data_IF_262819401594
#
_entry.id   IF_262819401594
#
_cell.length_a   1.000
_cell.length_b   1.000
_cell.length_c   1.000
_cell.angle_alpha   90.00
_cell.angle_beta   90.00
_cell.angle_gamma   90.00
#
_symmetry.space_group_name_H-M   'P 1'
#
loop_
_entity.id
_entity.type
_entity.pdbx_description
1 polymer ?
#
# COMPACT_ATOMS: atom_id res chain seq x y z
N UNK A 1 85.82 -10.41 80.50
CA UNK A 1 86.32 -9.49 79.40
C UNK A 1 85.50 -9.84 78.04
N UNK A 2 84.67 -9.04 78.24
CA UNK A 2 83.42 -8.97 77.17
C UNK A 2 84.13 -9.09 75.56
N UNK A 3 82.71 -9.50 74.79
CA UNK A 3 83.02 -9.54 73.21
C UNK A 3 81.60 -10.44 72.90
N UNK A 4 80.20 -9.23 72.87
CA UNK A 4 79.13 -9.62 72.11
C UNK A 4 79.15 -9.28 70.61
N UNK A 5 78.97 -9.88 69.44
CA UNK A 5 78.42 -9.34 68.50
C UNK A 5 77.53 -10.33 67.41
N UNK A 6 76.58 -10.64 67.91
CA UNK A 6 75.30 -9.93 67.05
C UNK A 6 75.05 -10.57 65.23
N UNK A 7 74.30 -11.50 64.98
CA UNK A 7 73.33 -11.77 63.47
C UNK A 7 74.15 -12.05 62.23
N UNK A 8 73.35 -12.25 61.27
CA UNK A 8 71.91 -12.57 61.41
C UNK A 8 71.38 -13.70 59.94
N UNK A 9 70.41 -14.60 60.02
CA UNK A 9 69.69 -15.32 59.43
C UNK A 9 69.21 -14.48 57.87
N UNK A 10 69.54 -15.13 56.37
CA UNK A 10 68.73 -14.93 55.42
C UNK A 10 67.34 -15.87 55.11
N UNK A 11 66.50 -15.53 55.35
CA UNK A 11 65.71 -16.52 54.70
C UNK A 11 65.37 -16.14 53.62
N UNK A 12 65.21 -17.12 52.87
CA UNK A 12 64.39 -17.92 51.12
C UNK A 12 63.64 -17.09 50.95
N UNK A 13 63.12 -16.17 50.03
CA UNK A 13 61.82 -15.61 49.63
C UNK A 13 61.34 -15.94 48.21
N UNK A 14 60.94 -16.76 48.05
CA UNK A 14 59.90 -17.61 46.62
C UNK A 14 59.14 -16.50 46.08
N UNK A 15 59.23 -15.66 44.94
CA UNK A 15 58.41 -15.13 44.47
C UNK A 15 57.18 -15.42 43.62
N UNK A 16 55.81 -15.38 45.08
CA UNK A 16 54.81 -15.94 44.18
C UNK A 16 54.39 -14.90 43.27
N UNK A 17 54.39 -15.70 41.75
CA UNK A 17 53.46 -14.67 40.76
C UNK A 17 52.28 -14.28 41.65
N UNK A 18 51.30 -13.37 41.53
CA UNK A 18 50.09 -12.67 41.49
C UNK A 18 49.15 -12.87 40.36
N UNK A 19 48.76 -14.50 40.49
CA UNK A 19 47.43 -14.53 39.27
C UNK A 19 46.24 -13.86 39.67
N UNK A 20 46.04 -12.59 39.05
CA UNK A 20 45.37 -11.52 39.04
C UNK A 20 45.19 -10.85 37.58
N UNK A 21 44.34 -11.73 37.03
CA UNK A 21 43.75 -11.07 35.62
C UNK A 21 42.75 -11.80 34.95
N UNK A 22 42.33 -12.99 35.94
CA UNK A 22 41.11 -13.57 35.08
C UNK A 22 39.60 -12.94 35.30
N UNK A 23 39.53 -12.16 36.29
CA UNK A 23 38.15 -11.61 36.47
C UNK A 23 37.92 -10.32 35.65
N UNK A 24 38.69 -9.61 35.28
CA UNK A 24 38.97 -8.38 34.18
C UNK A 24 38.15 -8.94 33.10
N UNK A 25 38.78 -9.64 32.37
CA UNK A 25 38.89 -10.37 31.10
C UNK A 25 37.46 -10.68 30.80
N UNK A 26 36.48 -11.65 32.00
CA UNK A 26 34.88 -12.38 31.94
C UNK A 26 34.31 -10.96 31.71
N UNK A 27 34.36 -10.21 32.69
CA UNK A 27 33.71 -8.83 32.18
C UNK A 27 33.47 -8.39 31.11
N UNK A 28 34.88 -8.11 30.74
CA UNK A 28 34.97 -7.23 29.84
C UNK A 28 34.23 -8.14 28.33
N UNK A 29 34.37 -9.39 28.12
CA UNK A 29 34.15 -10.16 27.05
C UNK A 29 32.52 -9.94 26.87
N UNK A 30 31.71 -10.31 28.27
CA UNK A 30 30.41 -10.54 28.47
C UNK A 30 30.07 -8.63 27.79
N UNK A 31 30.65 -7.55 28.16
CA UNK A 31 30.21 -5.90 27.62
C UNK A 31 30.73 -6.34 26.26
N UNK A 32 31.48 -6.92 25.91
CA UNK A 32 31.62 -7.11 23.96
C UNK A 32 30.83 -7.66 23.71
N UNK A 33 30.26 -8.73 24.38
CA UNK A 33 29.41 -9.74 23.59
C UNK A 33 27.73 -9.17 23.67
N UNK A 34 27.62 -8.03 24.93
CA UNK A 34 26.77 -7.59 24.67
C UNK A 34 26.06 -6.57 23.77
N UNK A 35 27.35 -5.80 23.28
CA UNK A 35 27.15 -4.55 22.59
C UNK A 35 27.17 -4.97 21.37
N UNK A 36 27.95 -6.36 20.53
CA UNK A 36 27.81 -7.36 19.27
C UNK A 36 26.38 -7.33 19.28
N UNK A 37 25.64 -8.31 20.47
CA UNK A 37 24.36 -8.77 20.34
C UNK A 37 23.42 -7.47 20.07
N UNK A 38 23.52 -6.50 21.07
CA UNK A 38 22.56 -4.87 20.37
C UNK A 38 22.82 -4.54 18.57
N UNK A 39 24.08 -4.42 18.61
CA UNK A 39 24.79 -3.84 17.05
C UNK A 39 23.97 -4.79 16.48
N UNK A 40 23.89 -6.37 16.00
CA UNK A 40 23.57 -7.12 15.65
C UNK A 40 22.59 -6.80 15.40
N UNK A 41 21.59 -6.88 16.51
CA UNK A 41 19.76 -6.60 16.55
C UNK A 41 19.17 -5.68 16.03
N UNK A 42 19.90 -4.17 16.27
CA UNK A 42 19.72 -3.16 15.54
C UNK A 42 20.23 -3.28 14.30
N UNK A 43 21.29 -4.07 14.12
CA UNK A 43 21.21 -4.03 12.31
C UNK A 43 20.04 -4.54 11.34
N UNK A 44 19.77 -5.78 12.63
CA UNK A 44 18.45 -6.80 11.77
C UNK A 44 17.30 -6.04 11.34
N UNK A 45 16.85 -4.84 12.69
CA UNK A 45 15.50 -4.10 12.30
C UNK A 45 16.07 -2.96 11.33
N UNK A 46 17.33 -2.35 11.51
CA UNK A 46 17.18 -1.39 10.42
C UNK A 46 16.91 -1.86 8.96
N UNK A 47 17.55 -3.27 8.67
CA UNK A 47 17.31 -3.87 7.42
C UNK A 47 15.90 -4.58 7.08
N UNK A 48 15.53 -4.91 7.70
CA UNK A 48 14.42 -6.21 8.21
C UNK A 48 13.12 -5.15 8.49
N UNK A 49 13.06 -4.59 9.83
CA UNK A 49 12.24 -3.87 9.78
C UNK A 49 11.94 -2.48 9.09
N UNK A 50 12.07 -1.84 8.18
CA UNK A 50 11.81 -1.04 7.61
C UNK A 50 10.41 -1.62 6.20
N UNK A 51 9.39 -1.00 7.07
CA UNK A 51 8.39 -0.93 6.25
C UNK A 51 8.05 0.26 5.21
N UNK A 52 7.16 0.20 4.16
CA UNK A 52 7.18 1.39 2.91
C UNK A 52 6.02 0.72 1.95
N UNK A 53 5.40 2.06 1.91
CA UNK A 53 4.51 1.84 0.22
C UNK A 53 3.45 2.59 0.34
N UNK A 54 2.43 2.57 -1.08
CA UNK A 54 2.22 3.62 -1.16
C UNK A 54 0.51 3.01 -1.26
N UNK A 55 -0.17 4.48 -1.09
CA UNK A 55 -1.11 4.23 -0.72
C UNK A 55 -2.00 5.14 -1.03
N UNK A 56 -3.61 4.72 -2.40
CA UNK A 56 -4.17 5.74 -3.09
C UNK A 56 -5.60 5.86 -2.28
N UNK A 57 -6.14 6.98 -2.55
CA UNK A 57 -7.47 7.90 -2.14
C UNK A 57 -8.03 7.99 -3.38
N UNK A 58 -9.43 6.89 -3.38
CA UNK A 58 -10.39 6.93 -4.50
C UNK A 58 -10.78 8.01 -4.30
N UNK A 59 -11.84 8.73 -3.64
CA UNK A 59 -12.56 9.84 -3.12
C UNK A 59 -11.78 11.23 -3.85
N UNK A 60 -10.43 11.41 -4.13
CA UNK A 60 -9.91 12.73 -4.47
C UNK A 60 -8.37 12.06 -5.15
N UNK A 61 -8.46 10.98 -6.14
CA UNK A 61 -7.84 10.61 -6.61
C UNK A 61 -6.05 10.99 -5.84
N UNK A 62 -6.07 10.85 -4.74
CA UNK A 62 -4.73 11.05 -4.36
C UNK A 62 -3.82 9.76 -3.97
N UNK A 63 -2.32 10.07 -4.55
CA UNK A 63 -1.42 8.90 -3.93
C UNK A 63 -0.67 9.90 -2.90
N UNK A 64 -0.29 8.93 -2.02
CA UNK A 64 1.00 9.27 -1.46
C UNK A 64 1.71 7.82 -0.47
N UNK A 65 2.97 8.24 -0.09
CA UNK A 65 3.74 6.94 0.14
C UNK A 65 3.98 6.93 1.47
N UNK A 66 3.83 6.19 2.10
CA UNK A 66 4.01 5.84 3.64
C UNK A 66 5.42 5.45 4.03
N UNK A 67 5.55 5.40 5.22
CA UNK A 67 6.97 4.22 5.56
C UNK A 67 7.10 4.53 7.51
N UNK A 68 7.41 3.26 7.97
CA UNK A 68 8.09 3.19 9.54
C UNK A 68 8.80 2.27 9.57
N UNK A 69 9.41 2.02 10.83
CA UNK A 69 10.15 0.80 10.92
C UNK A 69 9.32 -0.15 11.84
N UNK A 70 9.25 -1.29 11.71
CA UNK A 70 8.68 -2.35 13.08
C UNK A 70 9.74 -3.33 13.66
N UNK A 71 9.70 -4.10 14.68
CA UNK A 71 10.69 -4.88 14.72
C UNK A 71 10.06 -6.12 14.08
N UNK A 72 10.93 -7.04 13.21
CA UNK A 72 10.73 -7.99 12.75
C UNK A 72 10.13 -9.17 13.27
N UNK A 73 9.43 -10.16 13.00
CA UNK A 73 9.02 -10.91 13.42
C UNK A 73 7.51 -10.62 14.47
N UNK A 74 7.95 -9.61 14.87
CA UNK A 74 6.83 -9.35 16.09
C UNK A 74 5.92 -8.18 15.72
N UNK A 75 5.81 -7.71 14.58
CA UNK A 75 5.04 -6.81 13.55
C UNK A 75 4.83 -5.21 14.57
N UNK A 76 5.85 -5.01 15.90
CA UNK A 76 5.80 -3.82 16.71
C UNK A 76 6.16 -2.60 16.07
N UNK A 77 4.96 -1.76 15.76
CA UNK A 77 5.44 -0.77 15.21
C UNK A 77 6.65 0.08 16.03
N UNK A 78 7.80 0.53 15.80
CA UNK A 78 8.63 1.58 16.69
C UNK A 78 9.10 2.87 16.63
N UNK A 79 8.71 3.41 15.14
CA UNK A 79 8.06 5.00 14.33
C UNK A 79 7.38 5.16 14.31
N UNK A 80 6.69 6.22 14.40
CA UNK A 80 5.31 7.17 13.73
C UNK A 80 5.55 6.66 12.46
N UNK A 81 4.45 6.65 11.53
CA UNK A 81 4.17 6.37 10.15
C UNK A 81 4.70 8.11 9.26
N UNK A 82 5.31 7.90 8.85
CA UNK A 82 6.19 9.33 8.05
C UNK A 82 5.01 8.94 6.36
N UNK A 83 4.26 10.18 6.20
CA UNK A 83 3.28 9.69 4.92
C UNK A 83 4.07 11.25 4.09
N UNK A 84 3.90 11.43 2.70
CA UNK A 84 4.35 12.29 1.70
C UNK A 84 3.33 11.82 0.47
N UNK A 85 2.73 12.93 0.01
CA UNK A 85 1.94 13.06 -1.16
C UNK A 85 2.47 12.93 -2.49
N UNK A 86 2.70 11.98 -3.23
CA UNK A 86 3.20 11.65 -4.38
C UNK A 86 1.85 11.43 -5.49
N UNK A 87 1.02 12.65 -5.62
CA UNK A 87 -0.33 12.62 -6.72
C UNK A 87 0.11 12.78 -7.73
N UNK A 88 0.34 12.19 -9.22
CA UNK A 88 0.86 12.28 -10.18
C UNK A 88 0.07 13.13 -10.87
N UNK A 89 0.82 13.53 -12.22
CA UNK A 89 0.31 14.51 -13.28
C UNK A 89 -1.48 14.27 -13.78
N UNK A 90 -1.74 12.83 -13.74
CA UNK A 90 -2.69 12.48 -14.00
C UNK A 90 -3.89 12.85 -12.90
N UNK A 91 -3.50 12.43 -11.91
CA UNK A 91 -4.75 12.55 -11.40
C UNK A 91 -5.07 14.01 -10.88
N UNK A 92 -3.98 14.78 -10.88
CA UNK A 92 -3.99 16.32 -10.91
C UNK A 92 -5.21 16.86 -11.67
N UNK A 93 -4.59 16.50 -13.20
CA UNK A 93 -5.46 16.99 -14.26
C UNK A 93 -6.58 16.26 -14.17
N UNK A 94 -7.50 15.40 -13.77
CA UNK A 94 -9.01 14.74 -13.10
C UNK A 94 -9.20 15.97 -12.43
N UNK A 95 -8.31 15.99 -11.60
CA UNK A 95 -8.85 16.95 -10.04
C UNK A 95 -9.49 18.43 -10.84
N UNK A 96 -7.93 18.98 -11.09
CA UNK A 96 -7.94 20.42 -12.23
C UNK A 96 -9.45 20.27 -13.37
N UNK A 97 -9.81 19.71 -14.28
CA UNK A 97 -11.29 19.53 -14.61
C UNK A 97 -12.14 18.78 -14.11
N UNK A 98 -12.28 18.63 -12.71
CA UNK A 98 -13.66 18.32 -12.33
C UNK A 98 -14.42 17.37 -12.78
N UNK A 99 -13.79 16.40 -13.14
CA UNK A 99 -14.37 15.00 -13.84
C UNK A 99 -14.72 13.91 -12.58
N UNK A 100 -14.15 14.37 -11.88
CA UNK A 100 -14.64 13.48 -10.53
C UNK A 100 -15.13 14.08 -9.27
N UNK A 101 -15.94 13.55 -8.30
CA UNK A 101 -16.95 14.03 -7.50
C UNK A 101 -16.30 14.45 -5.91
N UNK A 102 -15.55 15.46 -5.72
CA UNK A 102 -14.42 15.66 -4.68
C UNK A 102 -15.44 16.64 -3.85
N UNK A 103 -15.44 16.09 -2.47
CA UNK A 103 -16.15 17.00 -1.70
C UNK A 103 -14.80 17.98 -0.99
N UNK A 104 -15.37 19.02 -1.49
CA UNK A 104 -14.59 20.24 -1.09
C UNK A 104 -14.36 20.63 0.29
N UNK A 105 -12.92 20.91 0.49
CA UNK A 105 -12.48 20.83 2.00
C UNK A 105 -12.72 20.00 2.62
N UNK A 106 -12.47 18.73 2.73
CA UNK A 106 -13.01 17.30 3.24
C UNK A 106 -11.29 16.89 2.50
N UNK A 107 -10.60 16.38 3.67
CA UNK A 107 -9.50 15.29 3.22
C UNK A 107 -9.78 13.89 3.18
N UNK A 108 -9.06 13.10 2.25
CA UNK A 108 -9.82 11.81 1.96
C UNK A 108 -9.54 11.22 3.52
N UNK A 109 -9.96 10.07 3.79
CA UNK A 109 -10.65 9.63 4.95
C UNK A 109 -10.33 8.17 4.76
N UNK A 110 -10.43 7.60 3.10
CA UNK A 110 -10.15 6.11 2.87
C UNK A 110 -9.03 5.84 2.23
N UNK A 111 -8.05 5.26 2.80
CA UNK A 111 -7.04 4.96 1.50
C UNK A 111 -6.69 3.67 1.53
N UNK A 112 -6.85 3.14 0.29
CA UNK A 112 -6.50 1.45 -0.48
C UNK A 112 -5.18 1.74 -0.36
N UNK A 113 -4.29 0.32 -0.29
CA UNK A 113 -3.27 0.06 -0.17
C UNK A 113 -2.66 -0.51 -1.22
N UNK A 114 -1.53 0.17 -2.27
CA UNK A 114 -1.55 0.00 -3.88
C UNK A 114 0.09 -1.11 -3.49
N UNK A 115 0.83 -0.67 -3.24
CA UNK A 115 2.03 -1.99 -2.71
C UNK A 115 2.30 -1.31 -1.19
N UNK A 116 3.01 -2.89 -0.87
CA UNK A 116 3.84 -2.85 0.77
C UNK A 116 5.00 -3.58 0.33
N UNK A 117 6.18 -2.72 1.09
CA UNK A 117 7.53 -3.10 1.09
C UNK A 117 7.68 -3.47 2.29
N UNK A 118 8.30 -4.40 2.77
CA UNK A 118 8.59 -5.20 3.89
C UNK A 118 9.91 -5.83 4.23
N UNK A 119 11.43 -4.94 4.61
CA UNK A 119 12.43 -5.19 3.99
C UNK A 119 12.70 -5.49 2.69
N UNK A 120 13.29 -6.54 1.90
CA UNK A 120 13.33 -6.94 0.71
C UNK A 120 11.87 -7.56 -0.16
N UNK A 121 11.26 -7.88 0.86
CA UNK A 121 9.63 -8.25 0.11
C UNK A 121 8.51 -6.76 -0.06
N UNK A 122 8.41 -7.35 -1.38
CA UNK A 122 7.40 -6.22 -1.95
C UNK A 122 6.08 -7.05 -2.33
N UNK A 123 4.62 -6.72 -2.22
CA UNK A 123 3.66 -7.00 -2.06
C UNK A 123 2.69 -5.99 -2.88
N UNK A 124 2.56 -6.13 -4.05
CA UNK A 124 1.26 -5.82 -4.64
C UNK A 124 0.28 -5.80 -4.37
N UNK A 125 -0.67 -4.83 -3.85
CA UNK A 125 -2.30 -4.76 -3.95
C UNK A 125 -3.28 -4.29 -4.95
N UNK A 126 -4.70 -4.15 -4.71
CA UNK A 126 -5.58 -4.69 -5.85
C UNK A 126 -5.72 -3.72 -6.25
N UNK A 127 -5.48 -2.12 -5.78
CA UNK A 127 -5.57 -0.73 -5.83
C UNK A 127 -4.19 -0.69 -6.53
N UNK A 128 -3.21 -1.19 -7.04
CA UNK A 128 -1.83 -1.33 -7.67
C UNK A 128 -2.62 -1.36 -8.87
N UNK A 129 -3.97 -1.79 -9.62
CA UNK A 129 -4.22 -1.90 -10.93
C UNK A 129 -4.68 -1.17 -11.47
N UNK A 130 -5.24 0.31 -10.73
CA UNK A 130 -5.40 1.15 -11.39
C UNK A 130 -3.89 2.34 -11.50
N UNK A 131 -3.29 2.51 -10.43
CA UNK A 131 -2.33 3.44 -10.38
C UNK A 131 -1.38 2.65 -11.49
N UNK A 132 -1.02 1.19 -11.68
CA UNK A 132 -0.18 1.01 -13.05
C UNK A 132 -0.74 1.55 -14.29
N UNK A 133 -2.41 1.14 -14.26
CA UNK A 133 -3.01 1.84 -15.56
C UNK A 133 -2.52 3.51 -16.15
N UNK A 134 -2.87 3.99 -14.35
CA UNK A 134 -2.79 5.18 -14.72
C UNK A 134 -1.41 6.05 -14.85
N UNK A 135 -0.70 5.25 -14.47
CA UNK A 135 1.52 5.61 -15.28
C UNK A 135 1.67 5.24 -16.72
N UNK A 136 0.87 4.61 -17.42
CA UNK A 136 1.24 4.34 -18.56
C UNK A 136 2.01 5.61 -19.09
N UNK A 137 2.46 4.93 -19.94
CA UNK A 137 3.47 6.38 -21.03
C UNK A 137 3.63 6.08 -22.25
N UNK A 138 3.77 6.84 -23.24
CA UNK A 138 3.54 6.78 -24.63
C UNK A 138 4.95 7.39 -25.01
N UNK A 139 5.16 7.42 -26.42
CA UNK A 139 6.03 8.46 -26.57
C UNK A 139 6.42 9.82 -26.49
N UNK A 140 5.00 10.18 -25.73
CA UNK A 140 4.68 11.73 -25.58
C UNK A 140 4.68 12.07 -24.23
N UNK A 141 4.91 11.03 -23.39
CA UNK A 141 4.40 11.33 -22.11
C UNK A 141 3.72 10.56 -21.81
N UNK A 142 3.27 10.93 -20.24
CA UNK A 142 2.21 9.92 -19.74
C UNK A 142 0.57 10.00 -20.72
N UNK A 143 0.40 8.96 -20.93
CA UNK A 143 -0.66 8.16 -21.83
C UNK A 143 -2.11 8.87 -21.52
N UNK A 144 -2.33 8.61 -20.33
CA UNK A 144 -3.63 9.37 -20.35
C UNK A 144 -3.98 10.61 -19.98
N UNK A 145 -2.75 11.28 -19.92
CA UNK A 145 -2.87 13.33 -19.72
C UNK A 145 -2.88 13.55 -21.42
N UNK A 146 -2.25 12.69 -22.30
CA UNK A 146 -2.59 13.12 -23.93
C UNK A 146 -3.92 12.54 -24.00
N UNK A 147 -4.61 11.61 -23.72
CA UNK A 147 -5.64 11.19 -24.41
C UNK A 147 -7.12 12.25 -23.72
N UNK A 148 -6.89 12.30 -22.67
CA UNK A 148 -8.06 13.21 -22.17
C UNK A 148 -8.10 14.50 -22.29
N UNK A 149 -6.68 15.04 -23.12
CA UNK A 149 -6.83 16.45 -23.91
C UNK A 149 -7.56 15.96 -25.63
N UNK A 150 -6.97 14.86 -25.54
CA UNK A 150 -7.42 14.45 -27.49
C UNK A 150 -9.17 14.45 -27.35
N UNK A 151 -9.53 13.71 -25.77
CA UNK A 151 -11.31 13.23 -25.61
C UNK A 151 -11.50 14.27 -24.21
N UNK A 152 -11.86 15.25 -24.37
CA UNK A 152 -12.20 15.25 -22.60
C UNK A 152 -13.67 15.21 -22.73
N UNK A 153 -14.81 14.80 -23.78
CA UNK A 153 -15.62 14.32 -23.31
C UNK A 153 -16.08 13.01 -23.05
N UNK A 154 -15.52 12.31 -23.25
CA UNK A 154 -15.41 10.81 -22.54
C UNK A 154 -14.49 10.39 -21.55
N UNK A 155 -13.70 11.69 -21.38
CA UNK A 155 -12.84 11.84 -20.07
C UNK A 155 -13.48 12.20 -19.21
N UNK A 156 -14.68 12.93 -19.04
CA UNK A 156 -15.89 13.13 -18.39
C UNK A 156 -16.90 12.49 -18.13
N UNK A 157 -16.70 10.97 -18.88
CA UNK A 157 -17.64 9.79 -18.37
C UNK A 157 -16.43 8.79 -17.92
N UNK A 158 -15.65 8.53 -18.52
CA UNK A 158 -14.99 7.57 -18.36
C UNK A 158 -14.49 7.99 -16.73
N UNK A 159 -13.87 8.96 -16.11
CA UNK A 159 -13.13 9.11 -14.62
C UNK A 159 -14.33 9.11 -13.71
N UNK A 160 -15.83 9.48 -14.05
CA UNK A 160 -16.52 9.07 -12.72
C UNK A 160 -16.61 7.15 -12.81
N UNK A 161 -16.83 6.87 -13.47
CA UNK A 161 -17.05 5.42 -13.64
C UNK A 161 -15.41 4.72 -12.94
N UNK A 162 -14.55 5.49 -13.54
CA UNK A 162 -13.40 4.45 -12.37
C UNK A 162 -12.93 4.77 -11.45
N UNK A 163 -13.74 6.43 -11.25
CA UNK A 163 -13.67 6.85 -9.76
C UNK A 163 -14.99 5.70 -8.51
N UNK A 164 -15.78 5.47 -9.23
CA UNK A 164 -16.89 4.67 -8.15
C UNK A 164 -16.46 3.23 -7.97
N UNK A 165 -16.02 2.39 -8.79
CA UNK A 165 -15.48 1.74 -9.57
C UNK A 165 -14.47 1.42 -7.81
N UNK A 166 -13.32 2.63 -7.95
CA UNK A 166 -12.57 2.35 -6.95
C UNK A 166 -12.78 2.69 -5.45
N UNK A 167 -13.56 3.23 -5.55
CA UNK A 167 -14.51 3.49 -4.20
C UNK A 167 -15.05 2.55 -3.55
N UNK A 168 -15.60 1.72 -4.43
CA UNK A 168 -16.20 0.06 -4.17
C UNK A 168 -14.95 -0.95 -4.28
N UNK A 169 -14.21 -1.09 -4.29
CA UNK A 169 -12.48 -1.92 -4.38
C UNK A 169 -12.59 -2.57 -5.55
N UNK A 170 -13.85 -2.40 -6.49
CA UNK A 170 -13.93 -3.27 -7.95
C UNK A 170 -13.06 -2.75 -8.85
N UNK A 171 -11.67 -3.09 -8.12
CA UNK A 171 -10.33 -2.54 -9.19
C UNK A 171 -10.10 -3.50 -10.15
N UNK A 172 -10.49 -5.14 -10.25
CA UNK A 172 -10.50 -6.36 -11.31
C UNK A 172 -11.43 -5.66 -12.43
N UNK A 173 -11.90 -4.94 -12.20
CA UNK A 173 -13.22 -4.51 -13.53
C UNK A 173 -12.14 -2.90 -14.46
N UNK A 174 -11.26 -2.44 -13.57
CA UNK A 174 -10.33 -1.34 -14.24
C UNK A 174 -9.80 -1.48 -15.21
N UNK A 175 -9.11 -2.63 -15.74
CA UNK A 175 -8.72 -2.86 -17.05
C UNK A 175 -9.21 -2.74 -18.59
N UNK A 176 -10.57 -3.82 -18.34
CA UNK A 176 -11.38 -3.89 -19.36
C UNK A 176 -12.46 -2.20 -19.32
N UNK A 177 -12.78 -1.60 -18.49
CA UNK A 177 -13.39 -0.27 -18.61
C UNK A 177 -12.19 0.89 -19.10
N UNK A 178 -10.79 0.72 -19.22
CA UNK A 178 -9.89 1.28 -19.69
C UNK A 178 -9.49 1.02 -21.06
N UNK A 179 -9.92 -0.33 -21.71
CA UNK A 179 -9.75 -0.95 -22.83
C UNK A 179 -11.29 -0.32 -23.51
N UNK A 180 -12.20 -0.39 -23.32
CA UNK A 180 -13.22 0.05 -23.60
C UNK A 180 -13.04 1.55 -24.38
N UNK A 181 -12.45 2.39 -23.60
CA UNK A 181 -12.09 4.14 -23.39
C UNK A 181 -10.98 3.72 -24.49
N UNK A 182 -10.06 2.88 -24.70
CA UNK A 182 -9.12 3.12 -25.67
C UNK A 182 -9.54 2.51 -26.82
N UNK A 183 -10.51 1.20 -27.07
CA UNK A 183 -10.51 0.78 -28.43
C UNK A 183 -11.98 1.23 -29.50
N UNK A 184 -12.63 2.22 -28.32
CA UNK A 184 -14.08 2.72 -28.70
C UNK A 184 -13.76 3.81 -30.21
N UNK A 185 -14.12 3.46 -31.44
CA UNK A 185 -13.38 4.09 -32.42
C UNK A 185 -14.18 5.63 -32.43
N UNK A 186 -13.75 6.33 -33.42
CA UNK A 186 -14.31 7.88 -33.69
C UNK A 186 -14.73 9.21 -32.53
N UNK A 187 -15.22 10.07 -32.85
CA UNK A 187 -14.90 11.16 -32.36
C UNK A 187 -15.23 11.37 -30.87
N UNK A 188 -14.35 12.42 -30.28
CA UNK A 188 -14.88 12.69 -28.56
C UNK A 188 -16.35 12.69 -28.79
N UNK A 189 -17.33 11.36 -28.24
CA UNK A 189 -18.31 11.49 -28.23
C UNK A 189 -18.60 10.61 -26.57
N UNK A 190 -19.23 11.44 -25.76
CA UNK A 190 -19.74 11.23 -24.40
C UNK A 190 -20.69 10.08 -24.26
N UNK A 191 -21.53 10.26 -24.79
CA UNK A 191 -23.04 9.48 -25.28
C UNK A 191 -22.69 8.09 -25.28
N UNK A 192 -22.05 8.06 -26.39
CA UNK A 192 -21.42 6.83 -26.99
C UNK A 192 -20.86 5.86 -26.10
N UNK A 193 -19.60 6.66 -25.23
CA UNK A 193 -18.82 6.08 -24.22
C UNK A 193 -19.68 5.69 -23.00
N UNK A 194 -20.43 6.45 -22.62
CA UNK A 194 -21.56 6.15 -21.29
C UNK A 194 -22.54 4.88 -21.85
N UNK A 195 -22.75 4.51 -22.97
CA UNK A 195 -23.82 3.51 -23.31
C UNK A 195 -23.01 2.05 -23.42
N UNK A 196 -21.50 1.99 -23.24
CA UNK A 196 -20.68 0.89 -23.98
C UNK A 196 -20.65 0.50 -22.61
N UNK A 197 -19.95 1.45 -21.56
CA UNK A 197 -19.49 1.34 -20.50
C UNK A 197 -20.59 0.94 -19.44
N UNK A 198 -22.11 1.65 -19.59
CA UNK A 198 -22.90 1.50 -18.84
C UNK A 198 -23.25 0.16 -19.08
N UNK A 199 -23.40 -0.44 -20.31
CA UNK A 199 -24.04 -2.15 -20.85
C UNK A 199 -23.09 -3.01 -20.38
N UNK A 200 -21.47 -2.80 -20.47
CA UNK A 200 -21.11 -3.63 -19.86
C UNK A 200 -20.59 -3.54 -18.14
N UNK A 201 -20.92 -2.67 -17.52
CA UNK A 201 -21.17 -2.19 -15.99
C UNK A 201 -22.13 -3.38 -15.60
N UNK A 202 -23.36 -2.86 -15.95
CA UNK A 202 -24.42 -4.06 -15.53
C UNK A 202 -24.39 -5.47 -16.02
N UNK A 203 -23.76 -6.01 -17.17
CA UNK A 203 -23.64 -7.43 -17.31
C UNK A 203 -22.77 -7.63 -16.25
N UNK A 204 -21.39 -7.11 -15.62
CA UNK A 204 -20.60 -7.25 -14.64
C UNK A 204 -21.06 -7.54 -13.01
N UNK A 205 -22.24 -6.44 -12.93
CA UNK A 205 -22.91 -6.68 -11.71
C UNK A 205 -24.03 -7.63 -11.94
N UNK A 206 -24.28 -7.80 -12.70
CA UNK A 206 -25.68 -9.37 -13.33
C UNK A 206 -24.80 -10.42 -13.00
N UNK A 207 -23.17 -10.66 -13.47
CA UNK A 207 -22.52 -11.89 -13.39
C UNK A 207 -21.82 -12.24 -11.85
N UNK A 208 -21.72 -10.71 -11.12
CA UNK A 208 -21.05 -11.04 -10.03
C UNK A 208 -22.20 -11.27 -8.42
N UNK A 209 -23.26 -10.19 -9.04
CA UNK A 209 -24.14 -10.67 -8.12
C UNK A 209 -24.87 -12.77 -7.73
N UNK A 210 -24.34 -12.98 -9.20
CA UNK A 210 -25.17 -14.65 -9.39
C UNK A 210 -23.96 -15.04 -8.67
N UNK A 211 -22.96 -15.20 -9.16
CA UNK A 211 -21.90 -15.84 -8.64
C UNK A 211 -21.46 -15.65 -6.75
N UNK A 212 -22.10 -14.89 -6.31
CA UNK A 212 -21.84 -13.94 -5.01
C UNK A 212 -23.11 -14.84 -4.25
N UNK A 213 -24.32 -14.67 -5.10
CA UNK A 213 -24.96 -15.84 -4.22
C UNK A 213 -25.16 -17.46 -4.76
N UNK A 214 -24.51 -17.82 -6.01
CA UNK A 214 -23.71 -19.58 -6.02
C UNK A 214 -22.76 -19.36 -5.14
N UNK A 215 -22.08 -18.53 -4.47
CA UNK A 215 -21.14 -18.74 -3.35
C UNK A 215 -21.69 -18.52 -1.75
N UNK A 216 -23.12 -18.44 -2.10
CA UNK A 216 -23.63 -18.49 -0.59
C UNK A 216 -23.49 -17.29 0.37
N UNK A 217 -23.12 -16.00 -0.69
CA UNK A 217 -22.60 -14.62 0.05
C UNK A 217 -23.93 -13.40 -0.60
N UNK A 218 -25.03 -14.02 0.54
CA UNK A 218 -26.27 -13.62 -0.33
C UNK A 218 -26.16 -11.93 0.28
N UNK A 219 -25.63 -11.66 1.36
CA UNK A 219 -25.73 -10.26 2.14
C UNK A 219 -25.30 -8.98 1.09
N UNK A 220 -24.01 -9.54 0.63
CA UNK A 220 -23.23 -8.88 -0.21
C UNK A 220 -23.47 -8.83 -1.60
N UNK A 221 -24.03 -9.93 -2.27
CA UNK A 221 -24.73 -10.06 -3.13
C UNK A 221 -25.94 -8.81 -3.15
N UNK A 222 -26.96 -8.63 -2.36
CA UNK A 222 -28.01 -8.23 -2.20
C UNK A 222 -27.73 -6.44 -1.78
N UNK A 223 -26.28 -6.41 -1.03
CA UNK A 223 -26.23 -4.75 -1.16
C UNK A 223 -25.41 -4.24 -2.50
N UNK A 224 -24.55 -5.53 -3.26
CA UNK A 224 -23.90 -5.15 -4.35
C UNK A 224 -25.09 -4.47 -5.60
N UNK A 225 -26.14 -5.67 -5.31
CA UNK A 225 -27.80 -5.18 -6.23
C UNK A 225 -27.83 -4.32 -6.11
N UNK A 226 -28.04 -4.00 -4.98
CA UNK A 226 -28.91 -2.02 -4.51
C UNK A 226 -27.84 -1.35 -4.75
N UNK A 227 -26.39 -1.43 -4.92
CA UNK A 227 -25.99 -0.63 -5.60
C UNK A 227 -25.58 0.01 -6.97
N UNK A 228 -25.63 -1.29 -7.49
CA UNK A 228 -25.90 -1.44 -9.01
C UNK A 228 -27.27 -0.67 -9.58
N UNK A 229 -28.48 -1.15 -8.63
CA UNK A 229 -29.53 -0.25 -8.93
C UNK A 229 -29.62 1.22 -8.63
N UNK A 230 -29.57 1.64 -7.88
CA UNK A 230 -28.94 3.27 -7.55
C UNK A 230 -27.93 3.69 -8.77
N UNK A 231 -26.89 3.08 -9.41
CA UNK A 231 -26.31 3.52 -10.47
C UNK A 231 -27.56 3.36 -12.18
N UNK A 232 -28.29 2.29 -11.92
CA UNK A 232 -28.76 1.82 -13.21
C UNK A 232 -29.96 1.60 -12.90
N UNK A 233 -30.53 2.26 -13.13
CA UNK A 233 -32.73 2.40 -11.83
C UNK A 233 -33.32 1.98 -13.56
N UNK A 234 -32.58 2.15 -14.58
CA UNK A 234 -33.59 1.75 -15.76
C UNK A 234 -32.87 0.42 -16.21
N UNK A 235 -32.01 -0.52 -15.62
CA UNK A 235 -31.65 -1.89 -16.35
C UNK A 235 -32.66 -2.76 -15.80
N UNK A 236 -33.74 -3.47 -16.66
CA UNK A 236 -34.21 -5.07 -16.44
C UNK A 236 -33.92 -5.82 -15.84
N UNK A 237 -32.32 -5.82 -16.20
CA UNK A 237 -31.97 -7.32 -15.87
C UNK A 237 -31.54 -7.20 -14.61
N UNK A 238 -31.18 -5.95 -13.73
CA UNK A 238 -30.85 -5.74 -12.41
C UNK A 238 -32.42 -5.84 -11.47
N UNK A 239 -33.29 -5.29 -12.08
CA UNK A 239 -34.73 -6.04 -11.42
C UNK A 239 -35.15 -6.88 -11.74
N UNK A 240 -34.86 -7.85 -12.64
CA UNK A 240 -35.40 -9.20 -12.53
C UNK A 240 -34.40 -9.83 -11.75
N UNK A 241 -33.33 -10.18 -11.31
CA UNK A 241 -32.21 -10.86 -10.25
C UNK A 241 -32.97 -10.47 -8.93
N UNK A 242 -33.56 -9.36 -8.34
CA UNK A 242 -34.58 -8.93 -6.81
C UNK A 242 -35.65 -10.39 -7.24
N UNK A 243 -36.32 -10.49 -8.44
CA UNK A 243 -37.69 -10.98 -8.60
C UNK A 243 -37.28 -12.59 -8.39
N UNK A 244 -36.35 -13.07 -8.05
CA UNK A 244 -35.64 -14.26 -8.69
C UNK A 244 -35.14 -14.66 -7.16
N UNK A 245 -34.40 -13.73 -6.08
CA UNK A 245 -33.72 -14.00 -4.98
C UNK A 245 -34.52 -14.11 -3.71
N UNK A 246 -35.86 -14.16 -3.62
CA UNK A 246 -36.80 -14.63 -2.58
C UNK A 246 -37.31 -15.47 -2.65
#
# INVERSE_FOLDING_TARGET
MDGIVSTSVSSTRSPNSPNRSRKGSRRSLILVSSILSLFLVATVVAIKGSVSGTEFAPSHFQTRQFSFYEIPFFHVQITPITRTDTTGPLARQIRAKGWISIVRGKKPSHWHLVSLRRGPTNTPAVAGLLTDTMQLQDSGGPFWVGWNNDHPNRASVLWPAVQRLAERELYVMLPELFQLARTLPGKDNAGELTAVIDRWLVDQYVMLVKDLRDADRRDLADDLLAEARRDYPASQQLADLDSRGG
#
